data_IF_578464859680
#
_entry.id   IF_578464859680
#
_cell.length_a   1.000
_cell.length_b   1.000
_cell.length_c   1.000
_cell.angle_alpha   90.00
_cell.angle_beta   90.00
_cell.angle_gamma   90.00
#
_symmetry.space_group_name_H-M   'P 1'
#
loop_
_entity.id
_entity.type
_entity.pdbx_description
1 polymer ?
#
# COMPACT_ATOMS: atom_id res chain seq x y z
N UNK A 1 -20.65 2.20 -11.38
CA UNK A 1 -19.41 1.66 -11.39
C UNK A 1 -18.46 2.62 -10.23
N UNK A 2 -18.35 3.49 -10.20
CA UNK A 2 -18.12 3.38 -8.75
C UNK A 2 -17.73 3.22 -7.73
N UNK A 3 -19.13 2.74 -7.42
CA UNK A 3 -19.65 1.88 -6.03
C UNK A 3 -18.70 0.60 -6.52
N UNK A 4 -18.61 -0.03 -7.14
CA UNK A 4 -17.87 -1.10 -7.47
C UNK A 4 -16.18 -0.98 -7.00
N UNK A 5 -15.70 0.07 -7.74
CA UNK A 5 -14.41 0.71 -7.51
C UNK A 5 -14.41 1.20 -5.90
N UNK A 6 -15.48 1.31 -5.29
CA UNK A 6 -14.83 1.82 -3.62
C UNK A 6 -15.13 0.71 -3.13
N UNK A 7 -15.96 -0.57 -3.14
CA UNK A 7 -16.04 -1.67 -2.34
C UNK A 7 -14.93 -2.17 -2.48
N UNK A 8 -14.45 -2.47 -3.83
CA UNK A 8 -12.79 -2.84 -3.94
C UNK A 8 -11.80 -2.37 -3.26
N UNK A 9 -11.92 -0.78 -3.04
CA UNK A 9 -11.09 -0.12 -2.41
C UNK A 9 -10.82 -0.41 -1.09
N UNK A 10 -11.80 -0.23 -0.55
CA UNK A 10 -12.44 -0.66 1.03
C UNK A 10 -11.64 -1.85 1.34
N UNK A 11 -12.58 -3.12 0.51
CA UNK A 11 -11.95 -4.38 0.90
C UNK A 11 -10.58 -4.57 0.88
N UNK A 12 -10.07 -4.31 -0.33
CA UNK A 12 -7.94 -4.39 -0.81
C UNK A 12 -7.44 -3.50 0.33
N UNK A 13 -8.39 -2.34 1.16
CA UNK A 13 -7.84 -1.46 2.04
C UNK A 13 -7.47 -1.91 3.31
N UNK A 14 -8.43 -2.74 3.48
CA UNK A 14 -8.30 -3.63 5.19
C UNK A 14 -7.79 -4.88 4.94
N UNK A 15 -7.55 -5.50 3.60
CA UNK A 15 -7.32 -6.83 3.54
C UNK A 15 -5.55 -6.19 3.71
N UNK A 16 -5.05 -5.31 3.14
CA UNK A 16 -3.51 -4.58 2.66
C UNK A 16 -3.01 -4.00 4.19
N UNK A 17 -4.01 -3.75 5.23
CA UNK A 17 -3.55 -3.55 6.12
C UNK A 17 -3.09 -4.42 7.21
N UNK A 18 -4.19 -5.51 6.96
CA UNK A 18 -3.94 -6.88 7.68
C UNK A 18 -2.66 -7.77 7.09
N UNK A 19 -2.16 -7.59 6.34
CA UNK A 19 -0.88 -8.48 5.52
C UNK A 19 0.11 -7.55 6.09
N UNK A 20 0.07 -6.21 5.48
CA UNK A 20 1.09 -5.47 6.91
C UNK A 20 1.43 -5.01 8.10
N UNK A 21 0.04 -5.74 8.84
CA UNK A 21 0.23 -5.92 10.33
C UNK A 21 1.16 -7.51 10.47
N UNK A 22 0.54 -8.41 9.84
CA UNK A 22 1.69 -9.64 9.79
C UNK A 22 3.08 -9.74 9.62
N UNK A 23 3.15 -8.66 8.11
CA UNK A 23 4.69 -8.45 7.68
C UNK A 23 5.34 -8.07 8.87
N UNK A 24 4.54 -6.84 9.48
CA UNK A 24 5.35 -5.85 10.76
C UNK A 24 5.49 -7.25 11.87
N UNK A 25 4.72 -7.62 12.24
CA UNK A 25 4.80 -8.61 13.92
C UNK A 25 6.03 -9.87 13.14
N UNK A 26 5.80 -10.10 12.00
CA UNK A 26 6.88 -11.55 11.22
C UNK A 26 8.21 -10.62 11.42
N UNK A 27 8.69 -9.82 10.98
CA UNK A 27 9.36 -8.92 11.30
C UNK A 27 10.20 -8.13 12.80
N UNK A 28 9.38 -8.36 13.30
CA UNK A 28 9.89 -7.65 15.01
C UNK A 28 10.32 -9.15 15.72
N UNK A 29 9.70 -10.42 15.25
CA UNK A 29 9.69 -11.78 15.46
C UNK A 29 11.35 -12.36 15.20
N UNK A 30 11.83 -11.83 13.83
CA UNK A 30 12.91 -12.22 12.80
C UNK A 30 13.91 -11.83 13.53
N UNK A 31 13.71 -10.18 13.71
CA UNK A 31 15.08 -8.98 13.72
C UNK A 31 14.97 -8.57 15.34
N UNK A 32 14.35 -8.88 15.78
CA UNK A 32 13.82 -8.26 17.47
C UNK A 32 13.80 -7.11 17.76
N UNK A 33 13.50 -6.30 16.80
CA UNK A 33 13.39 -4.63 16.66
C UNK A 33 12.32 -4.43 16.45
N UNK A 34 11.62 -3.19 16.98
CA UNK A 34 9.96 -2.65 17.24
C UNK A 34 9.92 -1.70 16.26
N UNK A 35 9.74 -1.38 14.91
CA UNK A 35 9.62 -0.29 14.55
C UNK A 35 7.90 0.49 14.31
N UNK A 36 7.07 -0.17 15.20
CA UNK A 36 5.39 -0.16 15.44
C UNK A 36 5.57 1.18 16.26
N UNK A 37 5.87 1.99 16.12
CA UNK A 37 6.03 3.41 16.71
C UNK A 37 5.87 4.21 15.37
N UNK A 38 6.60 4.26 14.41
CA UNK A 38 6.27 4.79 13.39
C UNK A 38 5.21 3.88 12.39
N UNK A 39 5.20 2.58 12.66
CA UNK A 39 4.36 1.95 11.67
C UNK A 39 2.85 1.38 12.13
N UNK A 40 2.16 1.91 13.27
CA UNK A 40 1.68 1.39 13.90
C UNK A 40 0.20 0.98 13.53
N UNK A 41 -0.53 0.35 13.97
CA UNK A 41 -1.60 -0.28 13.56
C UNK A 41 -2.75 0.55 12.73
N UNK A 42 -3.17 1.80 13.66
CA UNK A 42 -3.64 3.09 12.77
C UNK A 42 -2.86 3.71 11.51
N UNK A 43 -1.51 4.09 11.84
CA UNK A 43 -1.18 4.52 10.52
C UNK A 43 -1.13 3.32 9.39
N UNK A 44 -0.70 2.04 9.51
CA UNK A 44 -1.22 1.15 8.43
C UNK A 44 -2.53 0.69 7.52
N UNK A 45 -3.50 1.17 8.68
CA UNK A 45 -4.75 0.88 7.97
C UNK A 45 -5.03 2.42 7.43
N UNK A 46 -4.44 3.79 7.59
CA UNK A 46 -4.88 4.48 7.10
C UNK A 46 -3.83 5.06 5.73
N UNK A 47 -3.10 4.63 6.22
CA UNK A 47 -2.21 4.39 4.94
C UNK A 47 -3.05 3.40 3.87
N UNK A 48 -3.02 2.07 3.99
CA UNK A 48 -3.34 1.21 3.44
C UNK A 48 -4.74 1.97 2.56
N UNK A 49 -5.51 2.18 3.46
CA UNK A 49 -7.19 2.84 2.82
C UNK A 49 -6.73 4.16 2.08
N UNK A 50 -5.93 4.82 2.39
CA UNK A 50 -5.40 6.48 1.05
C UNK A 50 -4.97 5.76 0.00
N UNK A 51 -4.44 4.56 0.13
CA UNK A 51 -3.99 4.62 -1.35
C UNK A 51 -4.68 3.65 -2.28
N UNK A 52 -5.91 3.08 -1.52
CA UNK A 52 -6.10 1.74 -1.96
C UNK A 52 -8.02 3.02 -2.87
N UNK A 53 -8.01 3.72 -1.69
CA UNK A 53 -9.13 4.93 -2.18
C UNK A 53 -8.65 5.81 -3.18
N UNK A 54 -7.15 5.92 -3.05
CA UNK A 54 -6.60 6.98 -4.38
C UNK A 54 -6.94 6.16 -5.64
N UNK A 55 -6.13 5.02 -5.69
CA UNK A 55 -6.26 3.96 -7.04
C UNK A 55 -7.36 3.88 -7.04
N UNK A 56 -8.80 3.83 -6.39
CA UNK A 56 -9.88 3.70 -6.95
C UNK A 56 -10.56 5.01 -8.00
N UNK A 57 -10.59 6.19 -7.23
CA UNK A 57 -10.29 7.26 -7.93
C UNK A 57 -9.95 7.66 -8.85
N UNK A 58 -8.55 6.64 -9.09
CA UNK A 58 -7.86 7.21 -10.45
C UNK A 58 -8.43 5.82 -11.60
N UNK A 59 -8.81 4.58 -10.82
CA UNK A 59 -9.36 3.97 -12.00
C UNK A 59 -10.58 3.94 -12.26
N UNK A 60 -11.49 4.71 -11.50
CA UNK A 60 -13.09 5.34 -12.03
C UNK A 60 -13.00 6.70 -12.94
N UNK A 61 -11.98 7.27 -12.90
CA UNK A 61 -11.22 7.77 -14.06
C UNK A 61 -11.14 7.80 -14.92
N UNK A 62 -9.97 7.10 -14.86
CA UNK A 62 -9.58 6.52 -16.50
C UNK A 62 -10.95 5.81 -16.97
N UNK A 63 -11.40 5.03 -16.16
CA UNK A 63 -12.49 4.09 -16.74
C UNK A 63 -13.89 5.12 -17.20
N UNK A 64 -13.97 6.61 -16.65
CA UNK A 64 -15.07 7.46 -17.24
C UNK A 64 -14.70 8.20 -18.47
N UNK A 65 -13.15 7.79 -18.87
CA UNK A 65 -12.85 8.54 -20.04
C UNK A 65 -12.60 7.64 -20.94
N UNK A 66 -12.00 6.58 -20.63
CA UNK A 66 -11.86 5.71 -21.71
C UNK A 66 -13.10 4.85 -22.24
N UNK A 67 -13.05 4.66 -23.45
CA UNK A 67 -14.21 3.77 -24.09
C UNK A 67 -13.86 1.79 -23.86
N UNK A 68 -12.77 2.11 -24.29
CA UNK A 68 -11.90 0.81 -23.86
C UNK A 68 -11.82 0.08 -23.11
N UNK A 69 -12.37 -0.66 -22.38
CA UNK A 69 -12.26 -1.59 -21.36
C UNK A 69 -10.90 -2.04 -20.75
N UNK A 70 -10.56 -2.67 -21.72
CA UNK A 70 -8.76 -3.49 -21.69
C UNK A 70 -8.12 -2.24 -21.44
N UNK A 71 -8.03 -1.16 -22.69
CA UNK A 71 -7.11 0.19 -21.95
C UNK A 71 -7.31 0.61 -20.73
N UNK A 72 -8.21 1.14 -20.64
CA UNK A 72 -8.62 1.72 -19.13
C UNK A 72 -7.96 0.98 -17.97
N UNK A 73 -8.18 -0.53 -17.98
CA UNK A 73 -7.49 -1.66 -17.17
C UNK A 73 -6.22 -1.23 -16.90
N UNK A 74 -5.82 -1.37 -18.40
CA UNK A 74 -4.25 -1.34 -18.68
C UNK A 74 -3.69 -0.15 -17.87
N UNK A 75 -3.93 0.66 -18.69
CA UNK A 75 -3.46 2.53 -17.94
C UNK A 75 -3.64 2.10 -16.72
N UNK A 76 -4.92 2.16 -15.79
CA UNK A 76 -4.95 1.99 -14.12
C UNK A 76 -3.76 1.20 -13.67
N UNK A 77 -3.78 -0.18 -14.51
CA UNK A 77 -2.47 -0.59 -13.74
C UNK A 77 -1.33 -0.42 -14.31
N UNK A 78 -1.10 0.30 -15.21
CA UNK A 78 0.64 0.48 -15.52
C UNK A 78 1.05 1.82 -14.74
N UNK A 79 -0.54 2.69 -14.49
CA UNK A 79 -0.31 4.29 -13.53
C UNK A 79 0.12 3.72 -11.70
N UNK A 80 -0.40 2.02 -11.33
CA UNK A 80 -0.31 1.87 -9.81
C UNK A 80 1.36 1.17 -10.00
N UNK A 81 1.67 0.66 -11.17
CA UNK A 81 3.20 -0.03 -10.89
C UNK A 81 3.65 0.81 -10.96
N UNK A 82 3.84 2.15 -12.02
CA UNK A 82 4.70 3.13 -11.61
C UNK A 82 4.86 3.87 -10.53
N UNK A 83 3.76 4.23 -9.46
CA UNK A 83 3.58 4.60 -8.75
C UNK A 83 4.11 3.61 -7.72
N UNK A 84 3.65 2.17 -7.24
CA UNK A 84 4.44 1.19 -6.19
C UNK A 84 6.22 1.72 -6.02
N UNK A 85 6.41 1.79 -7.68
CA UNK A 85 7.69 1.84 -7.49
C UNK A 85 8.73 3.75 -7.54
N UNK A 86 7.69 4.37 -8.15
CA UNK A 86 8.02 6.20 -7.33
C UNK A 86 8.20 5.90 -5.60
N UNK A 87 6.98 5.22 -4.79
CA UNK A 87 7.00 5.11 -3.54
C UNK A 87 8.23 4.17 -2.87
N UNK A 88 8.67 3.37 -3.67
CA UNK A 88 10.00 3.29 -2.96
C UNK A 88 11.40 4.02 -2.99
N UNK A 89 11.54 5.02 -4.32
CA UNK A 89 12.27 5.92 -4.45
C UNK A 89 12.06 7.17 -3.15
N UNK A 90 10.66 7.12 -3.19
CA UNK A 90 10.25 8.21 -1.85
C UNK A 90 10.36 7.82 -0.48
N UNK A 91 10.32 6.40 -0.43
CA UNK A 91 10.71 5.74 1.28
C UNK A 91 12.32 5.82 1.10
N UNK A 92 13.17 5.64 0.05
CA UNK A 92 14.56 5.73 0.16
C UNK A 92 15.09 7.23 0.53
N UNK A 93 14.05 8.05 0.16
CA UNK A 93 14.76 9.36 0.21
C UNK A 93 14.09 10.44 1.34
N UNK A 94 13.27 9.92 1.90
CA UNK A 94 12.56 10.21 3.47
C UNK A 94 13.44 10.87 4.54
N UNK A 95 13.23 11.37 5.04
CA UNK A 95 14.14 11.37 6.29
C UNK A 95 14.12 10.28 7.70
N UNK A 96 14.56 9.42 8.55
CA UNK A 96 14.64 9.02 9.31
C UNK A 96 13.96 9.42 10.83
N UNK A 97 13.07 8.44 10.75
CA UNK A 97 12.15 8.84 12.06
C UNK A 97 12.91 9.00 13.74
N UNK A 98 12.59 9.51 14.19
CA UNK A 98 13.19 9.31 15.60
C UNK A 98 12.47 8.59 16.07
N UNK A 99 13.02 7.89 17.24
CA UNK A 99 11.93 6.09 17.93
C UNK A 99 12.36 6.49 19.09
N UNK A 100 11.72 6.97 19.83
CA UNK A 100 11.42 6.65 21.69
C UNK A 100 12.14 5.22 22.02
N UNK A 101 12.47 4.25 21.41
CA UNK A 101 13.15 3.27 22.31
C UNK A 101 14.23 3.41 20.82
N UNK A 102 15.43 2.66 22.04
CA UNK A 102 16.66 2.68 21.89
C UNK A 102 16.85 2.00 20.56
N UNK A 103 16.51 0.52 20.99
CA UNK A 103 16.97 -0.83 20.10
C UNK A 103 16.40 -0.44 18.57
N UNK A 104 15.46 0.46 18.15
CA UNK A 104 14.76 1.06 16.60
C UNK A 104 15.50 1.97 16.26
N UNK A 105 16.14 3.09 17.06
CA UNK A 105 17.45 4.24 16.75
C UNK A 105 18.40 3.87 16.89
N UNK A 106 19.14 2.80 17.09
CA UNK A 106 20.27 1.95 17.00
C UNK A 106 20.65 1.14 15.93
N UNK A 107 18.97 0.33 15.73
CA UNK A 107 19.01 -0.13 14.23
C UNK A 107 18.34 0.50 13.01
N UNK A 108 18.45 2.05 13.20
CA UNK A 108 17.56 2.96 12.01
C UNK A 108 17.67 2.63 10.35
N UNK A 109 19.05 2.33 10.13
CA UNK A 109 19.32 1.62 8.85
C UNK A 109 18.37 0.76 7.86
N UNK A 110 17.58 0.13 8.99
CA UNK A 110 17.04 -1.59 8.86
C UNK A 110 15.40 -0.56 7.95
N UNK A 111 14.95 0.24 8.97
CA UNK A 111 13.66 1.00 8.87
C UNK A 111 13.53 1.43 7.53
N UNK A 112 14.13 2.08 6.50
CA UNK A 112 13.59 1.93 5.19
C UNK A 112 13.48 0.54 4.55
N UNK A 113 14.42 -0.11 4.61
CA UNK A 113 13.75 -1.31 4.39
C UNK A 113 12.94 -2.35 5.18
N UNK A 114 12.79 -2.20 6.15
CA UNK A 114 11.71 -2.71 6.27
C UNK A 114 10.21 -2.13 5.94
N UNK A 115 10.43 -0.44 5.60
CA UNK A 115 9.47 0.19 4.77
C UNK A 115 8.65 -0.55 3.26
N UNK A 116 9.85 -1.05 3.01
CA UNK A 116 9.84 -1.06 1.23
C UNK A 116 8.55 -2.10 1.05
N UNK A 117 8.09 -2.89 1.47
CA UNK A 117 7.15 -3.58 1.65
C UNK A 117 5.54 -3.14 1.87
N UNK A 118 5.59 -2.37 2.09
CA UNK A 118 4.54 -1.79 2.38
C UNK A 118 4.25 -0.60 1.19
N UNK A 119 5.09 -0.36 0.68
CA UNK A 119 4.44 -0.12 -1.56
C UNK A 119 4.11 -0.36 -2.02
N UNK A 120 3.84 -2.13 -1.71
CA UNK A 120 3.63 -2.76 -3.01
C UNK A 120 2.49 -3.56 -2.61
N UNK A 121 1.64 -3.78 -0.99
CA UNK A 121 1.00 -4.03 -0.31
C UNK A 121 -0.38 -3.92 -0.94
N UNK A 122 -0.21 -2.51 -0.72
CA UNK A 122 -1.66 -1.82 -1.45
C UNK A 122 -2.33 -2.35 -2.33
N UNK A 123 -0.76 -2.08 -3.63
CA UNK A 123 -1.42 -2.35 -5.36
C UNK A 123 -1.57 -3.84 -5.41
N UNK A 124 -0.65 -4.72 -4.75
CA UNK A 124 -0.97 -6.21 -4.79
C UNK A 124 -2.68 -6.72 -4.09
N UNK A 125 -2.75 -6.36 -2.76
CA UNK A 125 -3.78 -6.28 -2.58
C UNK A 125 -5.19 -5.75 -3.43
N UNK A 126 -5.14 -4.97 -3.78
CA UNK A 126 -5.95 -4.36 -5.07
C UNK A 126 -6.34 -5.18 -6.48
N UNK A 127 -5.28 -5.75 -6.55
CA UNK A 127 -4.72 -6.68 -7.79
C UNK A 127 -5.32 -7.83 -7.32
N UNK A 128 -5.17 -8.89 -6.23
CA UNK A 128 -6.01 -10.00 -5.70
C UNK A 128 -7.77 -10.21 -5.99
N UNK A 129 -8.28 -8.69 -5.26
CA UNK A 129 -9.53 -8.71 -5.07
C UNK A 129 -10.68 -7.94 -5.97
N UNK A 130 -9.81 -7.36 -7.32
CA UNK A 130 -10.34 -6.66 -8.61
C UNK A 130 -11.21 -7.36 -8.97
N UNK A 131 -10.88 -9.04 -9.46
CA UNK A 131 -11.59 -9.65 -10.31
C UNK A 131 -12.81 -10.06 -10.05
N UNK A 132 -13.04 -10.20 -8.18
CA UNK A 132 -14.54 -10.04 -7.86
C UNK A 132 -15.37 -8.99 -7.93
N UNK A 133 -14.95 -7.95 -7.74
CA UNK A 133 -15.89 -6.59 -7.81
C UNK A 133 -15.77 -6.15 -9.43
N UNK A 134 -14.84 -6.24 -10.61
CA UNK A 134 -15.10 -5.95 -11.37
C UNK A 134 -14.96 -6.85 -12.92
N UNK A 135 -15.84 -7.21 -13.30
CA UNK A 135 -15.86 -7.89 -14.46
C UNK A 135 -14.61 -7.47 -15.61
N UNK A 136 -13.18 -7.86 -15.63
CA UNK A 136 -12.38 -7.47 -16.73
C UNK A 136 -13.00 -7.43 -18.25
#
# INVERSE_FOLDING_TARGET
MFKSFFFLAVVSGIFSSLVSLIYSAVYKSMVEIDFTEATGYLHLLNFSLMITLGISILSAGITAVIKKKSVAAFLSNFILSGFSIALVFYILKMDDPIFKNKDSMDMIDYFKTYMIPFAFIPALSWFSFKPLFINS
#
